data_IF_333668594415
#
_entry.id   IF_333668594415
#
_cell.length_a   1.000
_cell.length_b   1.000
_cell.length_c   1.000
_cell.angle_alpha   90.00
_cell.angle_beta   90.00
_cell.angle_gamma   90.00
#
_symmetry.space_group_name_H-M   'P 1'
#
loop_
_entity.id
_entity.type
_entity.pdbx_description
1 polymer ?
#
# COMPACT_ATOMS: atom_id res chain seq x y z
N UNK A 1 2.88 -11.06 4.91
CA UNK A 1 2.12 -12.57 5.57
C UNK A 1 3.61 -13.12 7.14
N UNK A 2 4.53 -13.71 5.26
CA UNK A 2 5.80 -14.39 6.04
C UNK A 2 6.44 -13.31 7.23
N UNK A 3 6.72 -11.75 7.19
CA UNK A 3 7.12 -11.47 8.48
C UNK A 3 6.48 -11.39 9.52
N UNK A 4 5.10 -11.40 9.63
CA UNK A 4 4.75 -11.69 10.99
C UNK A 4 4.79 -13.05 11.26
N UNK A 5 4.25 -14.24 10.69
CA UNK A 5 4.76 -15.65 11.22
C UNK A 5 6.03 -15.58 11.54
N UNK A 6 7.07 -15.31 11.03
CA UNK A 6 8.59 -15.57 11.53
C UNK A 6 8.87 -14.52 12.98
N UNK A 7 8.27 -13.43 13.47
CA UNK A 7 8.09 -12.45 14.42
C UNK A 7 7.41 -13.65 15.63
N UNK A 8 6.07 -13.99 15.18
CA UNK A 8 5.42 -14.49 16.22
C UNK A 8 6.18 -15.90 16.12
N UNK A 9 7.29 -16.98 15.83
CA UNK A 9 7.86 -17.91 16.11
C UNK A 9 9.24 -17.30 16.91
N UNK A 10 8.97 -16.36 16.89
CA UNK A 10 10.48 -15.74 17.77
C UNK A 10 9.71 -15.61 19.17
N UNK A 11 8.58 -15.28 19.03
CA UNK A 11 8.33 -15.08 20.83
C UNK A 11 7.84 -16.48 21.47
N UNK A 12 8.95 -16.90 21.96
CA UNK A 12 9.62 -17.82 22.30
C UNK A 12 9.94 -17.60 23.64
N UNK A 13 9.09 -17.99 25.18
CA UNK A 13 8.84 -17.25 26.33
C UNK A 13 10.00 -18.20 26.85
N UNK A 14 11.05 -18.03 26.76
CA UNK A 14 11.80 -18.97 27.38
C UNK A 14 11.99 -18.94 29.12
N UNK A 15 11.40 -20.40 28.88
CA UNK A 15 10.65 -20.52 30.49
C UNK A 15 12.10 -21.40 31.38
N UNK A 16 13.11 -21.67 30.79
CA UNK A 16 14.06 -22.27 30.63
C UNK A 16 15.02 -21.14 32.21
N UNK A 17 14.92 -19.77 32.08
CA UNK A 17 15.39 -18.93 33.31
C UNK A 17 15.14 -19.16 34.59
N UNK A 18 14.63 -19.26 35.12
CA UNK A 18 14.12 -19.97 36.18
C UNK A 18 14.60 -20.98 36.92
N UNK A 19 14.64 -22.24 35.77
CA UNK A 19 15.53 -23.70 36.13
C UNK A 19 16.90 -23.32 36.20
N UNK A 20 17.48 -22.78 35.23
CA UNK A 20 18.68 -21.72 34.94
C UNK A 20 19.51 -21.49 36.46
N UNK A 21 18.13 -20.19 36.64
CA UNK A 21 18.61 -19.16 38.32
C UNK A 21 18.79 -20.44 39.07
N UNK A 22 17.83 -21.54 39.17
CA UNK A 22 18.17 -22.71 40.59
C UNK A 22 19.00 -23.29 40.57
N UNK A 23 19.50 -23.94 39.25
CA UNK A 23 21.25 -24.66 39.01
C UNK A 23 21.84 -24.02 39.27
N UNK A 24 21.88 -22.68 38.69
CA UNK A 24 23.32 -21.70 39.11
C UNK A 24 23.15 -21.27 40.49
N UNK A 25 22.31 -21.15 41.61
CA UNK A 25 22.52 -20.84 43.04
C UNK A 25 23.09 -22.52 43.47
N UNK A 26 22.32 -23.73 43.02
CA UNK A 26 22.55 -24.96 44.02
C UNK A 26 24.29 -25.26 43.36
N UNK A 27 24.99 -24.90 42.45
CA UNK A 27 26.10 -24.93 41.72
C UNK A 27 26.93 -23.82 42.56
N UNK A 28 26.93 -22.59 42.63
CA UNK A 28 27.17 -21.59 43.82
C UNK A 28 27.62 -22.30 45.02
N UNK A 29 26.36 -22.52 45.61
CA UNK A 29 27.00 -23.37 47.11
C UNK A 29 26.95 -24.37 47.02
N UNK A 30 27.77 -25.71 45.82
CA UNK A 30 28.78 -26.42 45.84
C UNK A 30 29.83 -26.15 45.77
N UNK A 31 30.24 -25.09 45.04
CA UNK A 31 31.64 -24.81 44.87
C UNK A 31 32.01 -24.15 46.12
N UNK A 32 30.71 -23.22 46.88
CA UNK A 32 31.66 -22.61 48.12
C UNK A 32 32.08 -23.86 49.25
N UNK A 33 30.94 -24.90 49.32
CA UNK A 33 31.47 -25.99 50.33
C UNK A 33 32.62 -26.78 50.07
N UNK A 34 33.43 -26.79 48.14
CA UNK A 34 34.15 -27.62 47.75
C UNK A 34 35.81 -26.75 48.34
N UNK A 35 35.38 -25.25 48.64
CA UNK A 35 36.29 -24.39 48.23
C UNK A 35 36.56 -24.15 49.96
N UNK A 36 35.73 -24.37 50.92
CA UNK A 36 35.82 -24.38 51.86
C UNK A 36 36.59 -25.75 52.78
N UNK A 37 36.33 -27.04 52.25
CA UNK A 37 36.48 -28.00 52.53
C UNK A 37 38.28 -28.17 51.32
N UNK A 38 38.18 -27.89 50.64
CA UNK A 38 40.11 -27.47 50.03
C UNK A 38 40.81 -26.93 51.24
N UNK A 39 40.42 -25.79 51.64
CA UNK A 39 40.70 -25.02 52.65
C UNK A 39 40.97 -25.22 53.91
N UNK A 40 40.18 -26.47 54.35
CA UNK A 40 40.43 -27.21 55.73
C UNK A 40 41.21 -27.95 55.30
N UNK A 41 41.01 -28.91 54.26
CA UNK A 41 42.23 -30.19 54.15
C UNK A 41 43.37 -30.02 53.95
N UNK A 42 43.74 -28.54 53.56
CA UNK A 42 45.36 -27.56 53.41
C UNK A 42 45.32 -27.67 54.51
N UNK A 43 44.70 -27.03 55.52
CA UNK A 43 45.10 -26.21 56.86
C UNK A 43 45.53 -27.73 57.79
N UNK A 44 44.35 -28.66 57.94
CA UNK A 44 44.62 -29.29 58.39
C UNK A 44 45.99 -30.51 57.96
N UNK A 45 46.40 -30.44 56.67
CA UNK A 45 47.39 -30.87 56.13
C UNK A 45 48.83 -30.01 56.50
N UNK A 46 48.70 -28.85 56.85
CA UNK A 46 50.08 -27.81 57.34
C UNK A 46 49.78 -27.98 58.81
N UNK A 47 48.73 -28.26 59.71
CA UNK A 47 48.98 -28.61 61.00
C UNK A 47 49.49 -29.76 61.16
N UNK A 48 49.25 -30.86 60.54
CA UNK A 48 50.01 -32.32 60.86
C UNK A 48 51.44 -31.79 60.43
N UNK A 49 52.11 -31.41 59.08
CA UNK A 49 53.31 -31.57 59.04
C UNK A 49 54.04 -30.26 59.90
N UNK A 50 53.25 -29.44 60.12
CA UNK A 50 53.87 -28.59 61.38
C UNK A 50 54.14 -29.56 62.89
N UNK A 51 53.38 -29.62 63.37
CA UNK A 51 53.74 -31.12 64.59
C UNK A 51 54.91 -32.05 63.93
N UNK A 52 54.75 -32.82 62.97
CA UNK A 52 55.72 -33.97 62.88
C UNK A 52 57.15 -32.81 62.60
N UNK A 53 56.93 -31.70 62.50
CA UNK A 53 58.29 -30.86 62.44
C UNK A 53 59.16 -30.07 64.09
N UNK A 54 57.86 -30.34 64.72
CA UNK A 54 58.09 -29.52 66.06
C UNK A 54 58.10 -30.87 66.93
N UNK A 55 59.27 -31.73 66.99
CA UNK A 55 59.13 -32.64 67.71
C UNK A 55 60.27 -32.31 68.89
N UNK A 56 59.44 -31.35 69.83
CA UNK A 56 59.71 -31.09 71.44
C UNK A 56 58.80 -31.42 72.10
N UNK A 57 59.22 -31.92 73.63
CA UNK A 57 58.14 -32.54 74.32
C UNK A 57 57.27 -31.67 75.07
N UNK A 58 56.39 -32.18 75.33
CA UNK A 58 55.47 -31.53 75.83
C UNK A 58 55.58 -30.94 77.05
N UNK A 59 55.15 -29.92 77.86
CA UNK A 59 55.21 -28.98 79.45
C UNK A 59 53.74 -28.90 79.56
N UNK A 60 53.36 -28.97 81.04
CA UNK A 60 52.27 -29.61 81.74
C UNK A 60 51.70 -28.01 81.75
N UNK A 61 51.87 -27.16 81.19
CA UNK A 61 51.11 -25.41 80.88
C UNK A 61 49.84 -25.92 79.77
N UNK A 62 50.54 -26.43 78.70
CA UNK A 62 49.54 -27.07 77.50
C UNK A 62 48.07 -26.44 77.65
N UNK A 63 47.74 -27.31 78.55
CA UNK A 63 45.92 -27.65 78.29
C UNK A 63 44.91 -26.63 78.29
N UNK A 64 45.60 -25.52 78.99
CA UNK A 64 44.36 -24.59 78.73
C UNK A 64 44.91 -23.19 77.44
N UNK A 65 46.09 -23.61 76.99
CA UNK A 65 46.52 -23.02 75.86
C UNK A 65 45.50 -23.56 74.53
N UNK A 66 45.87 -25.13 74.57
CA UNK A 66 45.18 -26.45 74.05
C UNK A 66 43.44 -25.92 73.67
N UNK A 67 42.96 -25.80 74.61
CA UNK A 67 41.72 -25.58 74.68
C UNK A 67 41.58 -23.97 74.23
N UNK A 68 42.05 -23.10 74.49
CA UNK A 68 42.23 -21.78 73.29
C UNK A 68 42.76 -21.59 72.10
N UNK A 69 43.85 -22.47 71.88
CA UNK A 69 43.55 -22.63 70.81
C UNK A 69 42.94 -23.48 69.55
N UNK A 70 42.56 -24.06 70.25
CA UNK A 70 41.33 -25.42 69.56
C UNK A 70 39.88 -24.13 69.02
N UNK A 71 39.40 -23.45 70.40
CA UNK A 71 38.52 -22.11 69.89
C UNK A 71 38.90 -21.81 68.76
N UNK A 72 39.89 -20.54 68.91
CA UNK A 72 40.55 -19.97 67.48
C UNK A 72 40.57 -20.86 66.02
N UNK A 73 40.56 -21.89 66.47
CA UNK A 73 40.82 -22.93 64.60
C UNK A 73 39.40 -22.98 64.68
N UNK A 74 38.67 -23.07 65.49
CA UNK A 74 37.26 -23.86 65.35
C UNK A 74 36.03 -22.24 64.57
N UNK A 75 36.80 -21.16 65.55
CA UNK A 75 36.35 -19.66 64.79
C UNK A 75 36.99 -19.74 62.75
N UNK A 76 38.23 -20.20 63.03
CA UNK A 76 38.60 -20.17 61.63
C UNK A 76 38.28 -20.61 60.63
N UNK A 77 37.54 -21.66 60.84
CA UNK A 77 36.51 -22.96 59.69
C UNK A 77 35.54 -21.86 60.05
N UNK A 78 34.58 -21.89 60.93
CA UNK A 78 33.39 -21.16 60.50
C UNK A 78 33.91 -19.66 59.61
N UNK A 79 34.90 -18.76 59.63
CA UNK A 79 34.88 -17.97 58.60
C UNK A 79 35.37 -18.60 57.68
N UNK A 80 35.76 -19.44 57.58
CA UNK A 80 36.45 -19.98 55.52
C UNK A 80 35.31 -20.08 55.34
N UNK A 81 34.08 -21.17 56.01
CA UNK A 81 32.92 -21.16 55.76
C UNK A 81 32.52 -19.85 54.86
N UNK A 82 32.57 -18.96 55.57
CA UNK A 82 31.58 -17.82 55.18
C UNK A 82 32.43 -17.15 54.20
N UNK A 83 33.24 -17.02 54.38
CA UNK A 83 34.17 -16.10 53.45
C UNK A 83 34.06 -17.25 51.90
N UNK A 84 34.35 -18.20 51.83
CA UNK A 84 33.65 -19.31 50.73
C UNK A 84 32.56 -19.22 50.30
N UNK A 85 31.65 -18.43 51.23
CA UNK A 85 30.41 -18.40 50.59
C UNK A 85 30.09 -17.31 49.88
N UNK A 86 30.89 -15.92 50.40
CA UNK A 86 30.84 -14.50 49.92
C UNK A 86 31.50 -14.95 48.79
N UNK A 87 32.64 -15.49 48.73
CA UNK A 87 33.70 -15.14 47.41
C UNK A 87 33.00 -15.61 46.18
N UNK A 88 32.34 -17.18 46.32
CA UNK A 88 31.29 -17.36 45.10
C UNK A 88 29.96 -17.10 44.85
N UNK A 89 29.37 -16.47 45.68
CA UNK A 89 28.47 -15.45 45.70
C UNK A 89 28.66 -14.38 44.83
N UNK A 90 29.95 -13.67 45.21
CA UNK A 90 30.33 -12.51 44.74
C UNK A 90 30.66 -12.80 42.95
N UNK A 91 31.40 -13.77 43.34
CA UNK A 91 32.38 -14.12 42.05
C UNK A 91 31.32 -14.70 40.81
N UNK A 92 30.16 -15.51 40.81
CA UNK A 92 29.94 -16.23 40.40
C UNK A 92 28.03 -16.53 40.23
N UNK A 93 27.12 -16.37 41.71
CA UNK A 93 25.94 -16.31 41.31
C UNK A 93 25.36 -14.53 41.21
N UNK A 94 26.01 -14.09 41.91
CA UNK A 94 25.05 -12.38 41.76
C UNK A 94 25.75 -11.82 40.19
N UNK A 95 26.88 -12.52 39.61
CA UNK A 95 26.84 -12.01 38.13
C UNK A 95 25.75 -12.84 37.24
N UNK A 96 26.18 -14.11 37.28
CA UNK A 96 25.03 -14.69 36.72
C UNK A 96 24.14 -14.94 36.93
N UNK A 97 23.01 -14.81 38.09
CA UNK A 97 21.89 -14.11 38.37
C UNK A 97 20.89 -12.51 37.49
N UNK A 98 22.63 -11.48 37.92
CA UNK A 98 22.13 -10.56 36.60
C UNK A 98 22.22 -10.68 35.24
N UNK A 99 23.52 -11.57 34.76
CA UNK A 99 22.99 -11.62 33.27
C UNK A 99 21.93 -12.15 33.37
N UNK A 100 21.28 -13.37 33.84
CA UNK A 100 19.97 -14.13 33.52
C UNK A 100 18.50 -12.99 33.26
N UNK A 101 18.42 -12.20 34.64
CA UNK A 101 17.55 -11.06 34.58
C UNK A 101 17.88 -10.28 33.48
N UNK A 102 19.09 -9.70 32.66
CA UNK A 102 19.01 -8.54 31.94
C UNK A 102 18.52 -9.25 30.50
N UNK A 103 19.15 -10.65 30.40
CA UNK A 103 18.48 -11.31 29.03
C UNK A 103 16.79 -11.56 29.17
N UNK A 104 16.37 -11.97 30.92
CA UNK A 104 15.27 -12.38 30.54
C UNK A 104 14.61 -10.60 30.61
N UNK A 105 14.83 -9.51 30.64
CA UNK A 105 14.72 -8.09 30.26
C UNK A 105 14.16 -7.86 29.12
N UNK A 106 15.64 -7.98 28.51
CA UNK A 106 15.77 -7.78 26.51
C UNK A 106 14.71 -8.23 26.01
N UNK A 107 14.68 -9.84 25.85
CA UNK A 107 14.06 -10.97 25.54
C UNK A 107 12.22 -10.65 25.98
N UNK A 108 11.74 -9.58 26.91
CA UNK A 108 10.38 -9.05 27.22
C UNK A 108 10.59 -8.10 26.35
N UNK A 109 11.46 -7.09 26.52
CA UNK A 109 11.72 -5.66 25.61
C UNK A 109 11.52 -6.01 24.16
N UNK A 110 11.76 -7.07 23.67
CA UNK A 110 11.94 -7.39 22.41
C UNK A 110 10.22 -7.97 21.59
N UNK A 111 9.96 -9.28 22.69
CA UNK A 111 8.32 -9.34 22.67
C UNK A 111 7.48 -8.52 22.72
N UNK A 112 7.82 -7.37 23.32
CA UNK A 112 6.75 -6.69 23.80
C UNK A 112 6.96 -5.55 22.03
N UNK A 113 7.86 -5.08 21.65
CA UNK A 113 7.82 -4.41 20.17
C UNK A 113 7.61 -4.99 19.26
N UNK A 114 8.08 -6.66 19.23
CA UNK A 114 7.12 -7.50 17.94
C UNK A 114 5.62 -7.41 18.34
N UNK A 115 4.71 -7.83 19.40
CA UNK A 115 3.66 -7.32 19.28
C UNK A 115 3.23 -6.21 19.19
N UNK A 116 3.61 -4.91 19.36
CA UNK A 116 3.60 -3.86 18.98
C UNK A 116 3.86 -3.76 17.51
N UNK A 117 4.17 -4.34 16.51
CA UNK A 117 4.54 -4.42 15.44
C UNK A 117 3.39 -4.91 14.93
N UNK A 118 3.23 -6.09 15.29
CA UNK A 118 1.80 -6.92 14.87
C UNK A 118 0.72 -6.09 15.63
N UNK A 119 0.62 -5.67 16.06
CA UNK A 119 -0.41 -4.34 16.27
C UNK A 119 -1.00 -3.38 15.44
N UNK A 120 0.40 -2.98 14.96
CA UNK A 120 0.42 -1.47 14.21
C UNK A 120 -0.18 -2.32 12.73
N UNK A 121 0.30 -3.73 13.06
CA UNK A 121 0.28 -4.18 10.94
C UNK A 121 -1.30 -4.44 10.64
N UNK A 122 -1.80 -4.85 11.61
CA UNK A 122 -3.50 -5.07 12.24
C UNK A 122 -4.15 -3.83 11.69
N UNK A 123 -4.04 -2.82 12.15
CA UNK A 123 -4.51 -1.28 12.89
C UNK A 123 -4.27 -1.09 10.93
N UNK A 124 -3.17 -1.11 10.25
CA UNK A 124 -2.95 -0.70 9.19
C UNK A 124 -4.20 -1.51 8.13
N UNK A 125 -3.77 -3.15 8.25
CA UNK A 125 -4.76 -3.72 7.52
C UNK A 125 -5.90 -3.37 7.73
N UNK A 126 -6.73 -3.26 9.11
CA UNK A 126 -8.12 -2.71 9.47
C UNK A 126 -7.89 -1.37 8.69
N UNK A 127 -7.63 -0.16 8.42
CA UNK A 127 -7.78 0.74 7.99
C UNK A 127 -7.33 0.54 6.44
N UNK A 128 -6.79 0.31 6.05
CA UNK A 128 -6.50 -0.14 4.22
C UNK A 128 -7.82 -0.95 3.71
N UNK A 129 -8.19 -1.97 4.61
CA UNK A 129 -10.07 -2.74 4.54
C UNK A 129 -10.80 -2.01 4.33
N UNK A 130 -11.15 -0.78 5.50
CA UNK A 130 -12.41 0.56 5.50
C UNK A 130 -11.93 1.26 4.20
N UNK A 131 -10.85 1.68 3.80
CA UNK A 131 -10.58 2.26 2.86
C UNK A 131 -11.41 2.09 1.50
N UNK A 132 -10.81 0.91 1.15
CA UNK A 132 -11.39 -0.41 -0.03
C UNK A 132 -13.11 0.20 0.19
N UNK A 133 -13.61 -0.77 1.35
CA UNK A 133 -15.38 -0.19 1.41
C UNK A 133 -15.92 0.39 1.25
N UNK A 134 -15.00 1.55 1.53
CA UNK A 134 -15.74 2.93 1.15
C UNK A 134 -15.39 3.72 0.21
N UNK A 135 -14.58 3.00 -0.92
CA UNK A 135 -14.17 3.35 -2.40
C UNK A 135 -15.26 2.39 -3.05
N UNK A 136 -15.94 0.88 -2.61
CA UNK A 136 -16.40 0.24 -3.05
C UNK A 136 -17.65 0.88 -2.85
N UNK A 137 -18.40 1.84 -1.69
CA UNK A 137 -19.51 1.86 -1.50
C UNK A 137 -19.59 3.02 -2.86
N UNK A 138 -18.41 4.15 -2.80
CA UNK A 138 -18.83 5.32 -3.96
C UNK A 138 -18.76 4.71 -5.15
N UNK A 139 -18.13 3.76 -5.32
CA UNK A 139 -18.24 3.04 -7.12
C UNK A 139 -20.06 2.55 -7.34
N UNK A 140 -20.40 1.85 -6.32
CA UNK A 140 -21.63 1.27 -6.06
C UNK A 140 -22.39 2.42 -5.79
N UNK A 141 -22.61 3.30 -5.47
CA UNK A 141 -23.49 4.93 -5.40
C UNK A 141 -23.63 4.69 -6.86
N UNK A 142 -22.79 5.48 -8.07
CA UNK A 142 -22.44 6.09 -8.65
C UNK A 142 -22.96 5.27 -9.81
N UNK A 143 -22.95 3.54 -10.00
CA UNK A 143 -23.00 3.02 -10.80
C UNK A 143 -24.79 3.11 -10.51
N UNK A 144 -25.21 3.06 -9.60
CA UNK A 144 -26.72 2.77 -8.87
C UNK A 144 -27.19 4.89 -9.84
N UNK A 145 -26.85 5.38 -9.43
CA UNK A 145 -27.14 6.99 -10.36
C UNK A 145 -26.95 6.51 -11.87
N UNK A 146 -26.36 6.09 -12.26
CA UNK A 146 -26.00 5.98 -13.73
C UNK A 146 -27.01 5.26 -14.30
N UNK A 147 -27.37 4.07 -13.65
CA UNK A 147 -28.28 2.91 -13.96
C UNK A 147 -30.16 3.79 -13.50
N UNK A 148 -30.41 4.55 -12.81
CA UNK A 148 -31.27 5.74 -12.76
C UNK A 148 -31.06 6.57 -13.92
N UNK A 149 -30.08 7.22 -13.91
CA UNK A 149 -30.19 7.90 -15.06
C UNK A 149 -30.54 6.95 -16.67
N UNK A 150 -30.07 6.45 -16.72
CA UNK A 150 -29.97 5.59 -17.85
C UNK A 150 -31.89 4.64 -18.14
N UNK A 151 -32.30 4.58 -16.84
CA UNK A 151 -33.17 4.09 -16.71
C UNK A 151 -34.46 5.09 -17.28
N UNK A 152 -34.72 6.27 -16.72
CA UNK A 152 -34.84 7.73 -16.91
C UNK A 152 -35.13 7.62 -18.33
N UNK A 153 -33.51 7.60 -18.96
CA UNK A 153 -33.36 7.94 -20.55
C UNK A 153 -34.45 7.19 -20.98
N UNK A 154 -33.93 5.50 -20.91
CA UNK A 154 -35.09 4.79 -22.01
C UNK A 154 -36.63 5.04 -21.07
N UNK A 155 -37.13 5.60 -20.25
CA UNK A 155 -38.30 5.93 -20.31
C UNK A 155 -38.73 7.26 -20.88
N UNK A 156 -38.32 8.18 -21.01
CA UNK A 156 -38.32 9.76 -21.57
C UNK A 156 -38.31 8.97 -23.40
N UNK A 157 -37.46 8.04 -24.09
CA UNK A 157 -37.06 7.41 -24.95
C UNK A 157 -38.58 6.74 -25.38
N UNK A 158 -38.99 5.91 -24.84
CA UNK A 158 -40.31 5.32 -24.92
C UNK A 158 -41.47 6.15 -25.00
N UNK A 159 -41.33 6.92 -24.12
CA UNK A 159 -42.83 8.20 -23.68
C UNK A 159 -42.38 9.15 -25.38
N UNK A 160 -41.55 9.27 -26.06
CA UNK A 160 -41.40 10.06 -27.52
C UNK A 160 -41.76 9.18 -28.43
N UNK A 161 -41.84 8.08 -28.52
CA UNK A 161 -42.06 7.03 -29.35
C UNK A 161 -43.63 6.90 -28.98
N UNK A 162 -44.40 6.93 -28.36
CA UNK A 162 -45.51 6.43 -27.43
C UNK A 162 -46.52 7.62 -28.02
N UNK A 163 -45.84 8.83 -27.97
CA UNK A 163 -46.69 10.39 -28.26
C UNK A 163 -46.67 10.61 -29.67
N UNK A 164 -45.22 10.18 -30.47
CA UNK A 164 -45.50 9.96 -31.90
C UNK A 164 -45.75 8.90 -32.49
N UNK A 165 -46.74 8.19 -31.94
CA UNK A 165 -47.67 7.17 -32.09
C UNK A 165 -49.30 7.52 -32.01
N UNK A 166 -49.24 8.78 -31.02
CA UNK A 166 -50.62 9.45 -30.33
C UNK A 166 -51.05 10.58 -31.31
N UNK A 167 -49.74 11.19 -31.48
CA UNK A 167 -50.07 12.49 -32.85
C UNK A 167 -50.25 12.30 -34.18
N UNK A 168 -49.68 11.29 -34.16
CA UNK A 168 -50.17 10.56 -35.95
C UNK A 168 -51.62 10.14 -36.45
N UNK A 169 -52.21 9.84 -34.93
CA UNK A 169 -54.15 9.26 -34.64
C UNK A 169 -54.84 10.43 -33.74
N UNK A 170 -54.69 11.33 -33.39
CA UNK A 170 -55.01 12.39 -33.14
C UNK A 170 -55.07 14.05 -33.91
N UNK A 171 -54.53 13.99 -35.04
CA UNK A 171 -54.47 15.42 -36.21
C UNK A 171 -56.25 14.95 -36.74
N UNK A 172 -56.52 13.67 -36.54
CA UNK A 172 -58.12 13.45 -37.18
C UNK A 172 -59.15 13.93 -35.90
N UNK A 173 -58.79 14.58 -34.68
CA UNK A 173 -59.86 14.50 -33.94
C UNK A 173 -59.94 16.02 -33.30
N UNK A 174 -58.66 16.95 -33.33
CA UNK A 174 -59.16 18.16 -32.81
C UNK A 174 -59.91 18.84 -34.18
N UNK A 175 -61.20 18.54 -34.82
CA UNK A 175 -61.89 20.24 -34.85
C UNK A 175 -63.18 20.27 -34.69
N UNK A 176 -63.88 19.11 -33.33
CA UNK A 176 -64.49 19.88 -32.98
C UNK A 176 -64.69 20.32 -31.05
N UNK A 177 -64.25 21.25 -31.29
CA UNK A 177 -64.16 21.63 -29.68
C UNK A 177 -63.84 23.19 -29.31
N UNK A 178 -64.84 24.40 -30.15
CA UNK A 178 -65.41 25.83 -29.99
C UNK A 178 -66.43 25.86 -29.91
N UNK A 179 -66.98 26.36 -28.26
CA UNK A 179 -68.37 26.73 -28.25
C UNK A 179 -68.01 26.73 -26.32
N UNK A 180 -67.99 27.46 -25.48
CA UNK A 180 -68.40 27.87 -24.09
C UNK A 180 -67.47 28.56 -23.43
N UNK A 181 -67.28 29.75 -23.97
CA UNK A 181 -68.17 30.98 -22.99
C UNK A 181 -67.27 31.74 -20.94
N UNK A 182 -66.48 32.46 -21.54
CA UNK A 182 -65.73 33.13 -20.27
C UNK A 182 -67.35 33.74 -19.50
N UNK A 183 -67.33 34.52 -18.35
CA UNK A 183 -66.48 35.90 -17.85
C UNK A 183 -65.59 35.78 -16.76
N UNK A 184 -65.03 36.92 -17.18
CA UNK A 184 -64.62 37.83 -16.13
C UNK A 184 -64.14 37.90 -14.80
N UNK A 185 -63.72 38.25 -13.67
CA UNK A 185 -62.92 39.59 -13.16
C UNK A 185 -62.06 39.82 -12.47
N UNK A 186 -61.66 41.04 -12.03
CA UNK A 186 -60.32 41.56 -11.92
C UNK A 186 -59.59 42.06 -10.80
N UNK A 187 -58.32 42.41 -10.88
CA UNK A 187 -57.62 43.61 -9.88
C UNK A 187 -56.71 44.02 -10.35
N UNK A 188 -57.09 45.45 -10.54
CA UNK A 188 -56.17 46.75 -10.46
C UNK A 188 -55.12 46.95 -9.54
N UNK A 189 -53.91 47.29 -9.25
CA UNK A 189 -53.47 48.90 -8.95
C UNK A 189 -52.19 48.64 -9.61
N UNK A 190 -51.52 50.48 -9.19
CA UNK A 190 -51.11 51.15 -10.08
C UNK A 190 -49.51 51.11 -9.70
N UNK A 191 -48.71 51.39 -11.34
CA UNK A 191 -47.56 52.50 -11.24
C UNK A 191 -46.51 52.69 -10.16
N UNK A 192 -45.04 52.20 -10.69
CA UNK A 192 -44.28 53.14 -10.71
C UNK A 192 -42.97 52.66 -11.75
N UNK A 193 -41.85 53.42 -12.45
CA UNK A 193 -41.97 53.17 -13.63
C UNK A 193 -40.71 52.81 -13.84
N UNK A 194 -39.89 52.44 -15.00
CA UNK A 194 -38.91 52.03 -15.48
C UNK A 194 -38.59 51.36 -16.88
N UNK A 195 -38.35 51.82 -17.98
CA UNK A 195 -38.69 51.92 -19.57
C UNK A 195 -37.92 50.08 -19.10
N UNK A 196 -38.35 48.72 -18.73
CA UNK A 196 -38.31 47.20 -19.43
C UNK A 196 -39.09 47.21 -20.77
N UNK A 197 -38.07 47.09 -21.93
CA UNK A 197 -38.74 46.10 -22.93
C UNK A 197 -39.12 44.87 -22.63
N UNK A 198 -40.10 44.34 -23.43
CA UNK A 198 -40.33 42.93 -23.38
C UNK A 198 -39.33 42.24 -22.95
N UNK A 199 -38.62 41.74 -21.90
CA UNK A 199 -37.36 40.79 -22.67
C UNK A 199 -37.64 38.96 -21.86
N UNK A 200 -37.58 38.85 -23.06
CA UNK A 200 -37.71 37.52 -22.68
C UNK A 200 -37.12 36.48 -22.18
N UNK A 201 -37.18 35.68 -21.55
CA UNK A 201 -36.10 34.75 -20.68
C UNK A 201 -34.97 34.18 -21.38
N UNK A 202 -34.87 34.21 -22.51
CA UNK A 202 -33.47 34.24 -23.00
C UNK A 202 -32.77 35.02 -23.15
N UNK A 203 -32.74 36.90 -22.75
CA UNK A 203 -31.89 37.40 -22.68
C UNK A 203 -31.40 37.12 -21.01
N UNK A 204 -31.96 36.89 -19.90
CA UNK A 204 -31.44 37.25 -18.62
C UNK A 204 -30.74 35.66 -18.19
N UNK A 205 -30.75 34.27 -19.04
CA UNK A 205 -30.03 33.48 -19.02
C UNK A 205 -28.64 33.70 -19.22
N UNK A 206 -28.85 34.57 -20.59
CA UNK A 206 -27.10 35.26 -21.85
C UNK A 206 -27.05 36.20 -20.75
N UNK A 207 -27.48 37.18 -19.91
CA UNK A 207 -26.95 37.92 -19.03
C UNK A 207 -26.23 37.60 -17.99
N UNK A 208 -27.11 36.22 -16.86
CA UNK A 208 -26.30 35.61 -15.96
C UNK A 208 -25.00 34.82 -16.66
N UNK A 209 -24.85 34.37 -17.99
CA UNK A 209 -23.85 33.39 -18.62
C UNK A 209 -22.67 34.53 -18.82
N UNK A 210 -23.08 35.71 -19.34
CA UNK A 210 -22.14 36.54 -19.46
C UNK A 210 -21.55 37.17 -18.12
N UNK A 211 -22.59 37.32 -17.11
CA UNK A 211 -21.67 37.72 -16.18
C UNK A 211 -21.11 36.75 -15.20
N UNK A 212 -21.04 35.23 -15.36
CA UNK A 212 -20.61 34.28 -14.79
C UNK A 212 -19.23 34.40 -15.12
N UNK A 213 -19.15 34.40 -16.78
CA UNK A 213 -17.62 34.58 -17.47
C UNK A 213 -16.90 36.16 -17.28
N UNK A 214 -17.61 37.49 -16.39
CA UNK A 214 -16.90 38.21 -16.05
C UNK A 214 -17.29 39.53 -16.99
N UNK A 215 -17.90 39.41 -18.17
CA UNK A 215 -18.52 40.45 -19.21
C UNK A 215 -20.02 40.85 -18.53
N UNK A 216 -19.80 42.63 -18.37
CA UNK A 216 -21.15 43.31 -18.37
C UNK A 216 -21.85 43.62 -20.02
N UNK A 217 -23.31 43.22 -19.63
CA UNK A 217 -23.96 43.78 -21.12
C UNK A 217 -23.53 45.33 -21.00
N UNK A 218 -23.42 45.70 -19.94
CA UNK A 218 -23.35 47.46 -20.01
C UNK A 218 -22.29 47.87 -21.09
N UNK A 219 -21.14 47.03 -20.25
CA UNK A 219 -20.16 47.31 -21.25
C UNK A 219 -20.03 47.37 -22.62
N UNK A 220 -20.46 46.17 -22.81
CA UNK A 220 -21.15 45.72 -24.48
C UNK A 220 -21.87 46.66 -25.05
N UNK A 221 -22.95 47.34 -24.31
CA UNK A 221 -24.10 48.41 -25.14
C UNK A 221 -23.17 49.31 -24.58
N UNK A 222 -22.47 50.02 -23.89
CA UNK A 222 -21.50 51.37 -24.08
C UNK A 222 -20.09 51.40 -25.02
N UNK A 223 -19.80 50.41 -25.54
CA UNK A 223 -18.54 49.97 -26.50
C UNK A 223 -18.69 50.07 -27.73
N UNK A 224 -20.38 50.07 -28.29
CA UNK A 224 -20.40 49.98 -29.43
C UNK A 224 -20.29 48.37 -29.84
N UNK A 225 -20.88 47.81 -30.60
CA UNK A 225 -21.22 46.75 -31.15
C UNK A 225 -20.36 46.30 -32.23
N UNK A 226 -18.98 45.87 -32.12
CA UNK A 226 -18.57 44.06 -32.35
C UNK A 226 -17.55 43.41 -32.18
N UNK A 227 -16.67 44.48 -32.27
CA UNK A 227 -15.00 44.03 -32.26
C UNK A 227 -14.56 44.05 -30.91
N UNK A 228 -14.89 45.21 -30.35
CA UNK A 228 -13.85 45.06 -29.10
C UNK A 228 -14.29 43.95 -28.22
N UNK A 229 -15.28 43.71 -28.20
CA UNK A 229 -16.78 43.21 -27.28
C UNK A 229 -16.20 41.37 -27.61
N UNK A 230 -16.28 41.08 -29.43
CA UNK A 230 -15.27 39.53 -29.32
C UNK A 230 -14.39 39.20 -28.85
N UNK A 231 -13.44 40.41 -29.24
CA UNK A 231 -11.83 40.21 -28.78
C UNK A 231 -11.93 39.98 -27.42
N UNK A 232 -12.57 40.60 -26.48
CA UNK A 232 -12.47 40.68 -24.90
C UNK A 232 -13.02 39.08 -24.50
N UNK A 233 -14.41 38.69 -25.62
CA UNK A 233 -15.26 37.30 -24.93
C UNK A 233 -13.90 36.55 -25.55
N UNK A 234 -13.22 36.67 -26.79
CA UNK A 234 -11.67 35.53 -27.06
C UNK A 234 -11.16 35.79 -26.17
N UNK A 235 -10.19 36.98 -25.83
CA UNK A 235 -9.18 36.73 -24.63
C UNK A 235 -9.86 36.46 -23.44
N UNK A 236 -10.89 36.51 -22.91
CA UNK A 236 -10.94 35.31 -21.97
C UNK A 236 -11.34 33.80 -22.07
N UNK A 237 -12.01 33.55 -22.84
CA UNK A 237 -11.75 31.99 -23.69
C UNK A 237 -9.73 31.88 -23.88
N UNK A 238 -9.36 32.21 -24.26
CA UNK A 238 -8.05 31.58 -24.45
C UNK A 238 -7.41 31.83 -22.61
N UNK A 239 -7.79 32.69 -21.98
CA UNK A 239 -7.43 32.71 -20.54
C UNK A 239 -7.84 31.38 -19.88
N UNK A 240 -9.29 30.98 -20.17
CA UNK A 240 -9.68 30.10 -19.48
C UNK A 240 -9.02 28.54 -19.96
N UNK A 241 -8.95 28.20 -21.35
CA UNK A 241 -7.96 27.48 -21.99
C UNK A 241 -6.58 27.42 -21.33
N UNK A 242 -5.96 28.45 -21.03
CA UNK A 242 -4.80 28.56 -20.80
C UNK A 242 -4.56 28.27 -19.24
N UNK A 243 -5.61 28.46 -18.51
CA UNK A 243 -6.25 28.17 -16.97
C UNK A 243 -6.16 26.25 -17.27
N UNK A 244 -7.15 26.36 -17.67
CA UNK A 244 -7.00 24.54 -17.66
C UNK A 244 -5.91 23.74 -18.21
N UNK A 245 -4.98 23.96 -19.44
CA UNK A 245 -4.34 23.75 -19.84
C UNK A 245 -2.76 23.72 -18.78
N UNK A 246 -2.53 24.64 -17.43
CA UNK A 246 -1.71 24.99 -16.93
C UNK A 246 -2.45 24.53 -15.73
N UNK A 247 -3.87 24.11 -15.26
CA UNK A 247 -4.15 22.79 -14.14
C UNK A 247 -4.00 21.60 -14.48
N UNK A 248 -3.96 21.39 -15.60
CA UNK A 248 -4.15 19.98 -16.14
C UNK A 248 -2.42 20.16 -16.47
N UNK A 249 -1.18 20.41 -16.74
CA UNK A 249 0.00 20.32 -16.41
C UNK A 249 0.53 20.08 -14.76
N UNK A 250 0.00 21.22 -14.17
CA UNK A 250 -0.03 20.91 -12.88
C UNK A 250 -0.30 19.98 -12.25
N UNK A 251 -1.61 19.37 -12.59
CA UNK A 251 -1.72 17.73 -12.21
C UNK A 251 -1.48 16.80 -12.10
N UNK A 252 -0.78 16.99 -13.80
CA UNK A 252 0.10 15.85 -14.57
C UNK A 252 1.23 15.29 -13.66
N UNK A 253 1.67 16.08 -14.05
CA UNK A 253 3.09 16.71 -12.91
C UNK A 253 3.67 15.81 -11.76
N UNK A 254 3.01 15.58 -10.91
CA UNK A 254 3.20 15.42 -9.64
C UNK A 254 2.62 13.92 -9.61
N UNK A 255 1.53 12.97 -10.85
CA UNK A 255 1.09 12.25 -10.84
C UNK A 255 2.35 11.38 -11.50
N UNK A 256 2.96 11.73 -13.05
CA UNK A 256 3.65 11.27 -13.46
C UNK A 256 5.19 10.76 -12.51
N UNK A 257 5.61 11.39 -11.53
CA UNK A 257 6.48 10.41 -11.16
C UNK A 257 5.89 8.98 -9.91
N UNK A 258 4.32 9.56 -8.89
CA UNK A 258 4.29 8.06 -8.57
C UNK A 258 3.91 7.02 -8.97
N UNK A 259 3.44 7.37 -10.66
CA UNK A 259 3.19 6.45 -11.31
C UNK A 259 4.25 5.52 -12.03
N UNK A 260 5.34 6.10 -12.30
CA UNK A 260 6.44 5.60 -13.04
C UNK A 260 7.03 4.20 -11.57
N UNK A 261 7.31 5.15 -10.46
CA UNK A 261 7.57 3.99 -9.57
C UNK A 261 6.62 3.21 -8.80
N UNK A 262 5.52 3.39 -8.99
CA UNK A 262 4.39 2.25 -8.78
C UNK A 262 4.42 1.30 -10.08
N UNK A 263 4.58 1.48 -10.81
CA UNK A 263 4.84 1.10 -12.05
C UNK A 263 5.81 0.04 -12.05
N UNK A 264 7.38 0.56 -11.66
CA UNK A 264 8.82 -0.32 -11.04
C UNK A 264 8.39 -1.06 -10.36
N UNK A 265 6.99 -1.09 -8.96
CA UNK A 265 7.03 -1.57 -7.94
C UNK A 265 6.54 -2.69 -8.28
N UNK A 266 5.07 -2.47 -9.25
CA UNK A 266 4.37 -3.60 -9.86
C UNK A 266 5.47 -4.03 -10.71
N UNK A 267 6.08 -3.99 -11.50
CA UNK A 267 7.11 -4.99 -12.32
C UNK A 267 8.40 -5.69 -11.34
N UNK A 268 8.60 -5.35 -10.28
CA UNK A 268 9.38 -5.62 -9.54
C UNK A 268 8.31 -6.86 -8.08
N UNK A 269 7.46 -6.32 -8.34
CA UNK A 269 6.46 -7.61 -7.57
C UNK A 269 5.85 -8.55 -8.56
N UNK A 270 5.71 -8.19 -9.58
CA UNK A 270 5.30 -9.25 -10.67
C UNK A 270 6.55 -10.29 -11.03
N UNK A 271 7.56 -9.40 -11.14
CA UNK A 271 9.24 -10.28 -11.55
C UNK A 271 9.38 -11.47 -10.06
N UNK A 272 9.32 -10.80 -9.00
CA UNK A 272 9.27 -11.76 -7.97
C UNK A 272 8.09 -13.05 -7.53
N UNK A 273 7.01 -12.97 -7.67
CA UNK A 273 6.07 -13.54 -7.72
C UNK A 273 6.14 -14.83 -8.90
N UNK A 274 7.14 -14.02 -9.55
CA UNK A 274 6.90 -15.69 -11.28
C UNK A 274 8.42 -15.86 -10.71
N UNK A 275 9.32 -15.40 -10.34
CA UNK A 275 10.81 -16.21 -10.39
C UNK A 275 10.92 -17.49 -10.34
N UNK A 276 10.28 -17.99 -9.42
CA UNK A 276 9.87 -19.36 -9.03
C UNK A 276 9.10 -20.37 -9.30
N UNK A 277 7.85 -19.68 -9.94
CA UNK A 277 7.06 -20.11 -11.27
C UNK A 277 7.41 -20.70 -12.51
N UNK A 278 7.20 -21.94 -12.89
CA UNK A 278 7.07 -22.03 -14.44
C UNK A 278 5.89 -21.49 -15.11
N UNK A 279 5.12 -20.52 -14.50
CA UNK A 279 3.90 -20.16 -15.40
C UNK A 279 4.57 -19.47 -15.66
N UNK A 280 4.27 -18.61 -17.20
CA UNK A 280 4.57 -17.72 -17.88
C UNK A 280 2.51 -17.44 -18.09
N UNK A 281 2.65 -15.86 -17.46
CA UNK A 281 1.15 -15.75 -17.75
C UNK A 281 1.46 -15.15 -18.89
N UNK A 282 1.28 -15.23 -19.81
CA UNK A 282 0.72 -14.26 -21.28
C UNK A 282 -0.25 -14.61 -21.58
N UNK A 283 -0.40 -12.71 -21.23
CA UNK A 283 -1.84 -12.50 -21.52
C UNK A 283 -2.39 -12.94 -23.23
N UNK A 284 -1.17 -13.18 -23.64
CA UNK A 284 -1.56 -13.81 -25.25
C UNK A 284 -2.50 -14.81 -25.10
N UNK A 285 -3.84 -14.86 -25.70
CA UNK A 285 -4.67 -16.08 -26.16
C UNK A 285 -3.90 -16.91 -26.95
N UNK A 286 -3.54 -18.14 -26.22
CA UNK A 286 -2.44 -18.97 -27.01
C UNK A 286 -3.35 -19.69 -28.43
N UNK A 287 -4.27 -19.33 -28.78
CA UNK A 287 -5.74 -20.00 -29.79
C UNK A 287 -5.26 -18.76 -30.60
N UNK A 288 -4.64 -17.82 -30.56
CA UNK A 288 -4.36 -16.30 -31.49
C UNK A 288 -3.12 -16.47 -31.62
N UNK A 289 -1.96 -17.02 -31.06
CA UNK A 289 -0.62 -17.01 -31.03
C UNK A 289 -0.81 -18.35 -32.17
N UNK A 290 -1.13 -19.17 -32.09
CA UNK A 290 -1.03 -20.22 -33.06
C UNK A 290 -1.84 -19.98 -33.92
N UNK A 291 -2.73 -19.35 -34.16
CA UNK A 291 -3.23 -18.64 -35.52
C UNK A 291 -1.99 -17.58 -35.88
N UNK A 292 -1.50 -16.96 -35.15
CA UNK A 292 -0.23 -16.08 -35.80
C UNK A 292 0.89 -16.65 -36.61
N UNK A 293 0.97 -17.72 -35.62
CA UNK A 293 2.70 -19.09 -36.02
C UNK A 293 1.82 -19.34 -37.66
N UNK A 294 0.52 -20.27 -37.62
CA UNK A 294 0.12 -20.28 -38.90
C UNK A 294 -0.15 -19.61 -39.91
N UNK A 295 -0.13 -18.14 -39.53
CA UNK A 295 -0.22 -16.96 -40.67
C UNK A 295 1.15 -16.85 -41.16
N UNK A 296 1.69 -16.86 -40.03
CA UNK A 296 3.89 -16.49 -40.51
C UNK A 296 3.97 -17.83 -40.86
N UNK A 297 3.67 -19.00 -41.02
CA UNK A 297 4.30 -20.17 -42.02
C UNK A 297 3.66 -19.97 -43.26
N UNK A 298 2.40 -19.87 -43.41
CA UNK A 298 1.68 -19.22 -44.77
C UNK A 298 2.32 -18.00 -45.47
N UNK A 299 2.53 -16.78 -44.86
CA UNK A 299 3.44 -16.21 -45.38
C UNK A 299 5.28 -16.78 -45.60
N UNK A 300 6.07 -17.62 -45.13
CA UNK A 300 6.67 -17.93 -45.38
C UNK A 300 6.79 -18.95 -46.78
N UNK A 301 5.96 -19.92 -46.80
CA UNK A 301 5.58 -20.18 -47.99
C UNK A 301 5.03 -19.87 -49.35
N UNK A 302 4.38 -18.54 -48.94
CA UNK A 302 4.23 -17.58 -49.92
C UNK A 302 5.37 -16.72 -50.10
N UNK A 303 5.82 -16.25 -49.80
CA UNK A 303 7.55 -15.57 -50.04
C UNK A 303 8.51 -16.43 -50.43
N UNK A 304 8.75 -18.15 -50.07
CA UNK A 304 9.24 -18.49 -50.96
C UNK A 304 8.43 -19.17 -52.47
N UNK A 305 7.43 -19.23 -52.64
CA UNK A 305 6.72 -19.08 -53.92
C UNK A 305 6.83 -17.83 -54.98
N UNK A 306 6.82 -16.74 -54.26
CA UNK A 306 7.16 -15.68 -54.75
C UNK A 306 8.79 -15.66 -55.28
N UNK A 307 9.86 -16.15 -54.76
CA UNK A 307 11.32 -16.13 -54.75
C UNK A 307 11.61 -17.46 -55.77
N UNK A 308 10.02 -18.56 -55.77
CA UNK A 308 10.68 -19.42 -57.05
C UNK A 308 9.47 -19.01 -57.89
N UNK A 309 8.78 -18.00 -58.22
CA UNK A 309 8.52 -17.51 -59.21
C UNK A 309 9.49 -16.65 -60.14
N UNK A 310 9.68 -17.16 -61.15
CA UNK A 310 10.28 -17.19 -62.45
C UNK A 310 10.10 -15.61 -63.30
N UNK A 311 9.88 -14.17 -62.46
CA UNK A 311 10.30 -13.24 -63.12
C UNK A 311 10.14 -13.26 -64.23
N UNK A 312 11.40 -13.69 -64.70
CA UNK A 312 11.96 -13.56 -66.12
C UNK A 312 11.17 -13.92 -67.49
N UNK A 313 9.99 -15.12 -66.86
CA UNK A 313 9.09 -15.54 -67.76
C UNK A 313 8.46 -14.48 -68.07
N UNK A 314 8.38 -13.24 -67.60
CA UNK A 314 6.88 -12.00 -68.40
C UNK A 314 8.06 -11.29 -68.76
N UNK A 315 9.41 -10.79 -68.29
CA UNK A 315 9.89 -10.20 -69.52
C UNK A 315 10.75 -10.59 -70.51
N UNK A 316 10.59 -12.10 -71.07
CA UNK A 316 10.82 -12.76 -72.68
C UNK A 316 9.64 -12.13 -72.82
N UNK A 317 9.53 -11.12 -73.30
CA UNK A 317 8.76 -10.57 -74.85
C UNK A 317 8.51 -11.40 -75.82
N UNK A 318 7.43 -11.69 -75.83
CA UNK A 318 6.66 -12.73 -77.13
C UNK A 318 7.33 -12.51 -78.21
N UNK A 319 8.37 -13.42 -78.67
CA UNK A 319 9.02 -13.14 -79.90
C UNK A 319 8.02 -13.41 -81.02
N UNK A 320 6.80 -13.59 -80.92
CA UNK A 320 5.68 -13.26 -82.12
C UNK A 320 5.63 -12.07 -82.03
N UNK A 321 5.31 -11.09 -80.98
CA UNK A 321 4.85 -9.39 -81.19
C UNK A 321 6.09 -9.12 -81.58
N UNK A 322 7.14 -9.37 -81.61
CA UNK A 322 8.50 -9.01 -81.98
C UNK A 322 8.66 -9.06 -83.62
N UNK A 323 8.55 -10.50 -83.98
CA UNK A 323 8.21 -10.70 -85.34
C UNK A 323 6.85 -9.91 -85.98
N UNK A 324 6.18 -9.64 -85.17
CA UNK A 324 4.54 -9.05 -85.81
C UNK A 324 5.00 -7.13 -85.90
N UNK A 325 5.50 -7.04 -84.94
CA UNK A 325 6.12 -5.56 -85.14
C UNK A 325 7.28 -5.43 -86.93
N UNK A 326 7.68 -6.28 -86.69
CA UNK A 326 8.86 -6.42 -87.63
C UNK A 326 7.90 -6.65 -89.36
N UNK A 327 7.21 -6.93 -89.21
CA UNK A 327 6.42 -7.20 -90.43
C UNK A 327 5.47 -5.84 -90.53
N UNK A 328 5.07 -4.71 -89.40
CA UNK A 328 3.79 -4.13 -89.98
C UNK A 328 4.53 -2.81 -89.64
N UNK A 329 5.99 -2.81 -89.30
CA UNK A 329 6.60 -1.39 -89.00
C UNK A 329 6.89 -0.64 -90.31
#
# INVERSE_FOLDING_TARGET
MQGLEKIASTIQIDTNDRELCARATELAAKLARYLAEEVHTRLDRLYIESLHNSALGPDDEEEETLATLQEEISSLYSEIEILSEMTTQQGFRVPILRALQSRGTEARSTSQQQLEQIFDTILELTQSTERITERLNNRQSHRTALNYLATKYKCEQDNKLSEQQTIKTTTAQKRLSRLSYAPSTPKNTDRRGSLSLPLDHGSKALEQLLRRLGVSIIDLVESGLTEDASAALDEKKQHMLEMLQNLQSTAESPLSIYLGSADQAAQLLNSALYADSSFEISMADGAQDQKLGALECQIEVLRKGIEGLNVDILHGGDKAQEKFMERWG
#
